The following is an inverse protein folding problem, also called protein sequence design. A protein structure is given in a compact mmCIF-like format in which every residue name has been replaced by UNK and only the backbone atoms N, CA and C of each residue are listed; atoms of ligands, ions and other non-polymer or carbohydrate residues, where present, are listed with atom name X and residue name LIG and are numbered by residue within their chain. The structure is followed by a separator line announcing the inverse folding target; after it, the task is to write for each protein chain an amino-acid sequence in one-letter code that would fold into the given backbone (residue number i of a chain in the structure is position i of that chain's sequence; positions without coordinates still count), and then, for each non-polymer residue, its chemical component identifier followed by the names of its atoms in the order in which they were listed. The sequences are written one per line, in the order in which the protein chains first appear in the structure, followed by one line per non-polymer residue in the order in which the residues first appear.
data_IF_355285021401
#
_entry.id   IF_355285021401
#
_cell.length_a   1.000
_cell.length_b   1.000
_cell.length_c   1.000
_cell.angle_alpha   90.00
_cell.angle_beta   90.00
_cell.angle_gamma   90.00
#
_symmetry.space_group_name_H-M   'P 1'
#
loop_
_entity.id
_entity.type
_entity.pdbx_description
1 polymer ?
#
# COMPACT_ATOMS: atom_id res chain seq x y z
N UNK A 1 7.83 -30.61 9.72
CA UNK A 1 8.86 -29.22 10.08
C UNK A 1 8.48 -28.29 8.34
N UNK A 2 8.03 -26.75 9.04
CA UNK A 2 7.89 -25.93 7.81
C UNK A 2 9.16 -25.03 8.05
N UNK A 3 10.19 -25.01 7.37
CA UNK A 3 11.36 -23.89 6.67
C UNK A 3 10.06 -23.15 5.80
N UNK A 4 9.85 -21.98 6.84
CA UNK A 4 9.66 -20.34 6.39
C UNK A 4 10.76 -19.54 5.96
N UNK A 5 12.20 -20.16 5.92
CA UNK A 5 13.17 -19.51 5.13
C UNK A 5 12.53 -18.58 3.81
N UNK A 6 12.60 -17.39 3.87
CA UNK A 6 12.90 -16.26 3.00
C UNK A 6 12.20 -16.18 2.02
N UNK A 7 10.36 -15.92 2.32
CA UNK A 7 10.12 -14.77 1.58
C UNK A 7 10.47 -13.15 2.01
N UNK A 8 11.45 -12.87 1.88
CA UNK A 8 11.85 -11.23 1.49
C UNK A 8 11.42 -10.27 0.45
N UNK A 9 10.04 -10.50 0.93
CA UNK A 9 8.83 -9.08 0.21
C UNK A 9 9.27 -8.28 1.28
N UNK A 10 9.56 -6.94 0.32
CA UNK A 10 9.75 -5.37 1.08
C UNK A 10 8.94 -5.31 1.46
N UNK A 11 8.59 -5.63 2.76
CA UNK A 11 7.47 -5.17 3.61
C UNK A 11 7.42 -3.70 3.77
N UNK A 12 6.01 -2.77 3.38
CA UNK A 12 5.66 -1.64 3.88
C UNK A 12 6.39 -0.80 4.98
N UNK A 13 6.60 -1.87 6.02
CA UNK A 13 6.64 -1.55 7.28
C UNK A 13 8.37 -1.70 8.14
N UNK A 14 8.94 -1.73 7.19
CA UNK A 14 10.24 -3.01 7.11
C UNK A 14 11.23 -2.02 6.11
N UNK A 15 10.46 -1.55 4.99
CA UNK A 15 11.53 -1.06 3.85
C UNK A 15 11.27 0.37 3.81
N UNK A 16 11.86 1.36 3.96
CA UNK A 16 11.42 2.51 3.98
C UNK A 16 11.33 3.26 2.36
N UNK A 17 11.98 2.92 1.64
CA UNK A 17 12.65 3.07 0.15
C UNK A 17 11.59 3.42 -1.08
N UNK A 18 11.15 4.42 -1.65
CA UNK A 18 10.14 5.21 -2.10
C UNK A 18 9.56 4.56 -3.12
N UNK A 19 9.95 3.56 -3.84
CA UNK A 19 9.56 2.23 -4.53
C UNK A 19 8.94 1.18 -3.78
N UNK A 20 8.79 1.12 -2.25
CA UNK A 20 8.10 0.08 -2.22
C UNK A 20 6.60 0.18 -2.00
N UNK A 21 5.63 -0.72 -3.04
CA UNK A 21 4.17 -0.95 -2.66
C UNK A 21 3.97 -0.77 -1.67
N UNK A 22 2.84 -0.06 -1.23
CA UNK A 22 2.17 0.57 -0.09
C UNK A 22 0.67 -0.17 -0.44
N UNK A 23 0.19 -0.17 -1.61
CA UNK A 23 -1.00 -0.83 -1.70
C UNK A 23 -0.42 -1.93 -2.63
N UNK A 24 -0.70 -3.02 -2.22
CA UNK A 24 -0.55 -4.34 -3.49
C UNK A 24 -1.05 -4.97 -4.41
N UNK A 25 -2.65 -4.50 -4.14
CA UNK A 25 -3.53 -4.83 -5.00
C UNK A 25 -3.77 -3.36 -6.27
N UNK A 26 -3.41 -2.68 -6.20
CA UNK A 26 -3.45 -1.29 -7.34
C UNK A 26 -2.20 -0.81 -7.58
N UNK A 27 -0.69 -1.26 -6.89
CA UNK A 27 0.43 -0.79 -7.30
C UNK A 27 0.81 0.19 -7.55
N UNK A 28 0.47 0.75 -5.88
CA UNK A 28 1.06 1.83 -5.24
C UNK A 28 1.66 2.29 -4.27
N UNK A 29 2.59 2.47 -4.97
CA UNK A 29 4.41 3.20 -4.22
C UNK A 29 4.35 4.21 -3.39
N UNK A 30 4.96 4.25 -2.58
CA UNK A 30 5.08 5.78 -1.78
C UNK A 30 5.44 7.24 -2.59
N UNK A 31 6.02 6.76 -3.72
CA UNK A 31 6.65 7.75 -4.56
C UNK A 31 5.28 8.55 -5.50
N UNK A 32 4.61 7.00 -5.96
CA UNK A 32 3.41 7.50 -6.76
C UNK A 32 2.40 8.13 -6.16
N UNK A 33 2.47 7.68 -4.50
CA UNK A 33 1.20 8.36 -3.47
C UNK A 33 1.81 9.95 -3.41
N UNK A 34 3.03 9.97 -3.01
CA UNK A 34 3.71 11.69 -3.05
C UNK A 34 3.42 11.98 -4.11
N UNK A 35 3.49 11.83 -5.50
CA UNK A 35 3.47 12.92 -6.96
C UNK A 35 1.74 12.52 -7.01
N UNK A 36 0.90 11.86 -6.43
CA UNK A 36 -0.71 11.79 -6.75
C UNK A 36 -0.98 13.17 -5.72
N UNK A 37 -0.75 13.41 -4.44
CA UNK A 37 -0.93 14.35 -3.68
C UNK A 37 -0.36 15.83 -4.31
N UNK A 38 0.57 15.72 -5.03
CA UNK A 38 1.68 16.67 -5.86
C UNK A 38 0.20 17.53 -6.68
N UNK A 39 -0.17 16.16 -7.33
CA UNK A 39 -0.85 16.77 -8.45
C UNK A 39 -2.94 16.79 -8.16
N UNK A 40 -2.63 17.05 -6.55
CA UNK A 40 -4.39 17.35 -5.90
C UNK A 40 -5.25 16.01 -6.47
N UNK A 41 -4.57 15.24 -6.35
CA UNK A 41 -5.38 13.63 -6.33
C UNK A 41 -5.22 13.18 -5.28
N UNK A 42 -6.48 11.90 -4.94
CA UNK A 42 -6.29 11.53 -3.69
C UNK A 42 -6.79 10.12 -3.60
N UNK A 43 -5.65 9.37 -3.37
CA UNK A 43 -5.03 7.94 -3.78
C UNK A 43 -6.06 6.98 -2.92
N UNK A 44 -6.57 7.71 -1.68
CA UNK A 44 -7.24 7.21 -0.42
C UNK A 44 -8.05 7.00 -1.07
N UNK A 45 -9.20 7.91 -1.18
CA UNK A 45 -10.64 7.95 -2.49
C UNK A 45 -10.51 7.13 -2.76
N UNK A 46 -9.53 7.21 -4.33
CA UNK A 46 -9.65 5.75 -5.27
C UNK A 46 -9.73 4.33 -5.04
N UNK A 47 -8.51 4.28 -3.80
CA UNK A 47 -8.35 3.21 -3.22
C UNK A 47 -9.71 2.53 -2.99
N UNK A 48 -10.07 3.52 -1.68
CA UNK A 48 -11.34 3.19 -1.55
C UNK A 48 -12.69 2.72 -1.99
N UNK A 49 -12.45 3.16 -3.54
CA UNK A 49 -13.94 3.28 -4.34
C UNK A 49 -13.72 1.84 -5.12
N UNK A 50 -12.26 0.94 -4.86
CA UNK A 50 -11.74 -0.21 -5.74
C UNK A 50 -11.84 -1.22 -5.02
N UNK A 51 -11.67 -0.88 -3.49
CA UNK A 51 -11.84 -2.03 -2.54
C UNK A 51 -13.52 -2.09 -2.33
N UNK A 52 -14.35 -0.75 -2.27
CA UNK A 52 -16.25 -1.08 -2.42
C UNK A 52 -16.43 -1.74 -3.42
N UNK A 53 -16.04 -1.51 -4.89
CA UNK A 53 -16.25 -2.36 -5.78
C UNK A 53 -16.44 -4.14 -5.87
N UNK A 54 -15.83 -4.69 -4.73
CA UNK A 54 -15.08 -6.18 -4.85
C UNK A 54 -13.68 -5.95 -5.30
N UNK A 55 -12.72 -5.00 -5.98
CA UNK A 55 -12.08 -5.44 -6.88
C UNK A 55 -10.67 -5.47 -6.18
N UNK A 56 -10.20 -6.06 -4.79
CA UNK A 56 -8.89 -6.19 -4.42
C UNK A 56 -9.02 -7.11 -3.45
N UNK A 57 -7.69 -7.83 -3.68
CA UNK A 57 -7.43 -9.64 -3.14
C UNK A 57 -6.18 -8.88 -2.06
N UNK A 58 -6.50 -7.80 -1.02
CA UNK A 58 -5.71 -7.91 -0.01
C UNK A 58 -5.06 -9.30 0.58
N UNK A 59 -5.94 -9.98 0.85
CA UNK A 59 -5.72 -11.20 2.09
C UNK A 59 -5.00 -12.40 1.28
N UNK A 60 -4.60 -12.20 -0.58
CA UNK A 60 -3.63 -12.62 -1.04
C UNK A 60 -2.54 -12.10 -1.44
N UNK A 61 -2.82 -10.64 -1.65
CA UNK A 61 -1.95 -10.20 -2.47
C UNK A 61 -1.05 -9.28 -1.88
N UNK A 62 -1.39 -8.74 -0.76
CA UNK A 62 -0.82 -7.61 0.92
C UNK A 62 0.19 -8.82 1.65
N UNK A 63 1.51 -8.17 1.50
CA UNK A 63 2.28 -9.24 2.70
C UNK A 63 1.87 -9.20 3.81
N UNK A 64 0.82 -8.36 4.46
CA UNK A 64 0.57 -7.79 6.35
C UNK A 64 -0.93 -8.69 5.87
N UNK A 65 -1.44 -9.24 4.82
CA UNK A 65 -3.02 -9.94 4.94
C UNK A 65 -3.94 -9.24 5.33
N UNK A 66 -3.96 -7.81 5.19
CA UNK A 66 -5.33 -6.81 5.68
C UNK A 66 -5.41 -6.13 4.57
N UNK A 67 -6.15 -4.94 4.74
CA UNK A 67 -6.57 -3.92 3.56
C UNK A 67 -5.48 -3.20 3.40
N UNK A 68 -4.57 -2.96 2.54
CA UNK A 68 -3.68 -1.75 2.06
C UNK A 68 -4.74 0.10 2.63
N UNK A 69 -5.59 -0.11 2.62
CA UNK A 69 -6.12 1.39 3.14
C UNK A 69 -5.50 1.80 4.83
N UNK A 70 -5.13 1.32 5.16
CA UNK A 70 -5.08 1.56 6.60
C UNK A 70 -3.78 2.09 6.66
N UNK A 71 -2.41 1.24 5.74
CA UNK A 71 -0.92 1.79 5.50
C UNK A 71 -1.13 2.90 4.82
N UNK A 72 -1.94 3.09 3.31
CA UNK A 72 -2.09 4.31 2.71
C UNK A 72 -2.55 5.59 3.67
N UNK A 73 -3.72 5.43 4.23
CA UNK A 73 -4.01 6.67 5.59
C UNK A 73 -2.93 6.92 6.01
N UNK A 74 -2.43 6.05 6.51
CA UNK A 74 -1.47 6.37 7.48
C UNK A 74 -0.21 6.95 6.72
N UNK A 75 0.27 6.83 5.60
CA UNK A 75 1.64 7.52 4.64
C UNK A 75 1.28 8.91 4.39
N UNK A 76 -0.32 8.90 3.78
CA UNK A 76 -1.25 10.24 3.34
C UNK A 76 -0.40 10.89 4.42
N UNK A 77 -1.24 10.74 5.74
CA UNK A 77 -1.05 11.55 6.93
C UNK A 77 0.38 12.33 7.81
N UNK A 78 1.30 11.40 6.95
CA UNK A 78 2.98 11.71 7.15
C UNK A 78 2.95 12.62 6.24
N UNK A 79 2.72 12.76 4.98
CA UNK A 79 3.08 13.89 4.01
C UNK A 79 1.95 15.50 4.25
N UNK A 80 1.57 15.32 5.02
CA UNK A 80 0.52 16.90 5.27
C UNK A 80 0.91 17.04 6.67
N UNK A 81 1.99 16.81 7.51
CA UNK A 81 2.99 17.21 8.23
C UNK A 81 4.35 18.01 8.43
#
# INVERSE_FOLDING_TARGET
MFDKHDLKMPVFQKDGAMNVPVCYCFGWTRERIVEAIHNNQNPVQYITEQVQAERCGCEVNNPQGSCCLGNVTTFVRSIDV
#
